data_IF_458399571939
#
_entry.id   IF_458399571939
#
_cell.length_a   1.000
_cell.length_b   1.000
_cell.length_c   1.000
_cell.angle_alpha   90.00
_cell.angle_beta   90.00
_cell.angle_gamma   90.00
#
_symmetry.space_group_name_H-M   'P 1'
#
loop_
_entity.id
_entity.type
_entity.pdbx_description
1 polymer ?
#
# COMPACT_ATOMS: atom_id res chain seq x y z
N UNK A 1 20.79 14.37 -13.74
CA UNK A 1 20.35 13.53 -12.65
C UNK A 1 21.43 12.30 -12.85
N UNK A 2 22.51 12.12 -11.74
CA UNK A 2 23.02 10.52 -12.02
C UNK A 2 21.75 9.97 -11.96
N UNK A 3 21.51 9.17 -12.64
CA UNK A 3 20.43 7.67 -12.62
C UNK A 3 21.50 6.62 -12.13
N UNK A 4 21.38 6.47 -10.98
CA UNK A 4 22.09 5.16 -10.47
C UNK A 4 20.60 3.95 -11.13
N UNK A 5 21.34 3.08 -11.98
CA UNK A 5 20.72 1.98 -12.13
C UNK A 5 20.68 0.68 -10.58
N UNK A 6 19.19 1.15 -10.16
CA UNK A 6 19.27 0.57 -8.81
C UNK A 6 18.32 -0.85 -9.48
N UNK A 7 19.35 -1.74 -8.97
CA UNK A 7 18.84 -3.42 -8.69
C UNK A 7 17.38 -3.57 -7.88
N UNK A 8 16.80 -4.23 -8.87
CA UNK A 8 15.75 -4.83 -7.58
C UNK A 8 15.91 -5.12 -6.43
N UNK A 9 17.03 -5.56 -6.09
CA UNK A 9 17.21 -6.58 -4.66
C UNK A 9 17.62 -5.73 -3.75
N UNK A 10 17.67 -3.80 -4.19
CA UNK A 10 17.92 -2.83 -3.06
C UNK A 10 16.62 -2.12 -2.75
N UNK A 11 15.41 -2.97 -3.57
CA UNK A 11 14.18 -2.59 -2.74
C UNK A 11 13.24 -3.40 -1.91
N UNK A 12 13.63 -2.59 -1.05
CA UNK A 12 12.90 -3.11 0.60
C UNK A 12 11.13 -3.23 0.83
N UNK A 13 10.70 -1.99 0.75
CA UNK A 13 8.96 -1.43 0.67
C UNK A 13 8.65 -0.78 -0.56
N UNK A 14 7.32 -1.58 -0.43
CA UNK A 14 6.51 -0.27 -1.09
C UNK A 14 5.15 0.44 -0.44
N UNK A 15 5.26 1.57 -0.71
CA UNK A 15 4.34 2.39 -0.72
C UNK A 15 3.06 2.48 -1.29
N UNK A 16 2.43 2.60 -1.33
CA UNK A 16 0.73 2.00 -2.02
C UNK A 16 -0.31 3.38 -2.11
N UNK A 17 -0.62 3.99 -2.91
CA UNK A 17 -1.78 4.96 -2.84
C UNK A 17 -3.03 4.19 -3.30
N UNK A 18 -4.19 3.73 -2.61
CA UNK A 18 -5.42 3.15 -2.47
C UNK A 18 -6.81 4.51 -2.49
N UNK A 19 -7.71 4.19 -3.06
CA UNK A 19 -8.39 4.89 -2.85
C UNK A 19 -10.08 3.66 -2.91
N UNK A 20 -10.46 4.15 -2.24
CA UNK A 20 -11.92 3.02 -1.33
C UNK A 20 -12.64 3.45 -1.65
N UNK A 21 -13.87 3.34 -2.47
CA UNK A 21 -14.99 3.48 -2.40
C UNK A 21 -16.09 2.58 -2.49
N UNK A 22 -17.18 2.81 -1.95
CA UNK A 22 -18.62 1.97 -2.16
C UNK A 22 -19.82 2.14 -2.95
N UNK A 23 -19.89 1.04 -3.77
CA UNK A 23 -20.59 0.93 -4.73
C UNK A 23 -21.98 0.71 -4.52
N UNK A 24 -22.73 1.67 -4.55
CA UNK A 24 -24.20 1.81 -3.49
C UNK A 24 -24.87 0.32 -4.29
N UNK A 25 -24.68 0.42 -5.76
CA UNK A 25 -25.64 -0.87 -6.46
C UNK A 25 -25.19 -2.21 -5.51
N UNK A 26 -24.29 -2.40 -5.56
CA UNK A 26 -23.70 -3.46 -4.98
C UNK A 26 -23.17 -4.01 -3.54
N UNK A 27 -23.48 -3.01 -2.94
CA UNK A 27 -23.16 -2.51 -1.21
C UNK A 27 -21.93 -2.88 -1.05
N UNK A 28 -21.03 -3.42 -1.51
CA UNK A 28 -19.29 -3.32 -1.19
C UNK A 28 -18.46 -2.34 -1.01
N UNK A 29 -17.80 -2.46 -0.89
CA UNK A 29 -16.24 -1.91 -0.55
C UNK A 29 -15.53 -2.59 -1.84
N UNK A 30 -15.30 -1.53 -2.49
CA UNK A 30 -13.70 -2.00 -3.06
C UNK A 30 -12.75 -1.08 -3.37
N UNK A 31 -11.82 -1.37 -3.73
CA UNK A 31 -10.08 -0.87 -3.15
C UNK A 31 -10.17 -0.47 -4.61
N UNK A 32 -9.41 0.65 -4.89
CA UNK A 32 -8.84 0.54 -6.10
C UNK A 32 -7.20 1.02 -5.79
N UNK A 33 -6.79 0.79 -6.51
CA UNK A 33 -4.91 0.83 -6.23
C UNK A 33 -4.62 2.29 -7.50
N UNK A 34 -4.30 3.67 -7.02
CA UNK A 34 -3.92 4.38 -8.13
C UNK A 34 -2.70 4.40 -8.49
N UNK A 35 -1.44 4.30 -7.41
CA UNK A 35 -0.55 4.08 -7.80
C UNK A 35 0.77 3.29 -6.77
N UNK A 36 1.96 3.04 -6.95
CA UNK A 36 2.90 2.43 -6.19
C UNK A 36 4.09 3.36 -6.32
N UNK A 37 4.69 2.96 -5.25
CA UNK A 37 6.23 3.28 -5.08
C UNK A 37 7.05 2.72 -4.86
N UNK A 38 8.19 2.69 -5.44
CA UNK A 38 9.59 1.38 -4.45
C UNK A 38 10.45 2.30 -3.57
N UNK A 39 10.54 1.93 -2.69
CA UNK A 39 11.61 2.74 -1.46
C UNK A 39 12.61 1.48 -1.03
N UNK A 40 13.96 2.29 -1.35
CA UNK A 40 14.69 2.05 -0.67
C UNK A 40 15.24 1.86 0.41
N UNK A 41 16.19 1.73 1.44
CA UNK A 41 16.97 1.82 2.60
C UNK A 41 18.36 1.80 2.31
N UNK A 42 18.96 3.37 2.31
CA UNK A 42 20.00 3.79 2.32
C UNK A 42 20.45 3.70 3.89
N UNK A 43 21.42 2.58 3.15
CA UNK A 43 22.15 2.13 4.83
C UNK A 43 23.29 3.51 5.33
N UNK A 44 23.70 3.92 4.60
CA UNK A 44 24.71 4.86 4.86
C UNK A 44 24.05 6.14 5.34
N UNK A 45 22.76 6.79 5.27
CA UNK A 45 21.89 7.67 6.02
C UNK A 45 20.77 7.39 6.94
N UNK A 46 20.94 5.93 6.77
CA UNK A 46 19.41 5.55 7.69
C UNK A 46 18.34 5.92 7.10
N UNK A 47 17.86 5.80 6.28
CA UNK A 47 16.75 6.49 5.27
C UNK A 47 15.92 5.86 4.32
N UNK A 48 15.19 5.82 4.64
CA UNK A 48 13.92 5.09 3.44
C UNK A 48 13.75 6.75 2.47
N UNK A 49 14.08 6.24 0.91
CA UNK A 49 14.05 7.03 0.27
C UNK A 49 13.14 6.34 -0.55
N UNK A 50 11.94 7.60 -1.09
CA UNK A 50 10.91 7.48 -2.62
C UNK A 50 12.01 7.54 -3.72
N UNK A 51 11.34 6.35 -4.54
CA UNK A 51 12.20 6.34 -5.89
C UNK A 51 10.98 7.27 -7.01
N UNK A 52 10.16 7.03 -6.27
CA UNK A 52 8.46 7.68 -6.81
C UNK A 52 7.79 7.40 -7.73
N UNK A 53 6.54 7.66 -7.47
CA UNK A 53 5.12 7.51 -7.87
C UNK A 53 5.16 7.00 -9.48
N UNK A 54 4.58 5.79 -9.20
CA UNK A 54 4.23 4.71 -10.67
C UNK A 54 2.60 4.56 -10.58
N UNK A 55 1.89 5.17 -11.66
CA UNK A 55 0.57 5.05 -12.14
C UNK A 55 0.25 3.35 -12.37
N UNK A 56 -0.35 2.58 -11.31
CA UNK A 56 -0.63 1.60 -11.58
C UNK A 56 -1.05 0.69 -11.99
N UNK A 57 -2.30 1.35 -12.70
CA UNK A 57 -2.48 0.55 -14.30
C UNK A 57 -1.39 0.47 -15.27
N UNK A 58 -0.46 1.47 -15.32
CA UNK A 58 0.31 1.13 -16.32
C UNK A 58 1.53 -0.14 -16.01
N UNK A 59 1.75 0.06 -14.33
CA UNK A 59 2.27 -1.01 -14.16
C UNK A 59 1.60 -2.29 -14.00
N UNK A 60 0.61 -2.50 -14.65
CA UNK A 60 -0.22 -3.74 -14.52
C UNK A 60 0.48 -5.05 -15.26
N UNK A 61 0.64 -4.21 -16.34
CA UNK A 61 0.93 -5.45 -17.31
C UNK A 61 2.57 -5.98 -16.81
N UNK A 62 3.52 -5.39 -16.42
CA UNK A 62 4.53 -5.87 -15.95
C UNK A 62 4.73 -6.55 -14.74
N UNK A 63 3.31 -5.95 -13.51
CA UNK A 63 3.36 -6.68 -12.49
C UNK A 63 2.65 -8.09 -12.09
N UNK A 64 1.60 -8.50 -13.51
CA UNK A 64 0.73 -9.66 -13.65
C UNK A 64 2.09 -10.93 -14.25
N UNK A 65 2.77 -10.55 -15.22
CA UNK A 65 3.46 -11.52 -15.29
C UNK A 65 5.00 -11.40 -14.43
N UNK A 66 4.94 -10.59 -13.63
CA UNK A 66 6.41 -11.26 -12.22
C UNK A 66 5.36 -12.21 -11.09
N UNK A 67 6.23 -12.83 -11.02
CA UNK A 67 5.66 -13.92 -10.13
C UNK A 67 6.53 -13.64 -8.40
N UNK A 68 5.40 -13.56 -7.93
CA UNK A 68 5.79 -13.01 -6.62
C UNK A 68 6.09 -14.17 -5.71
N UNK A 69 7.39 -14.90 -5.74
CA UNK A 69 8.18 -15.88 -4.53
C UNK A 69 7.59 -15.69 -3.11
N UNK A 70 7.19 -16.96 -2.87
CA UNK A 70 6.52 -16.88 -1.25
C UNK A 70 7.43 -18.16 -0.71
N UNK A 71 8.70 -17.95 -0.29
CA UNK A 71 9.38 -18.81 0.93
C UNK A 71 8.85 -19.76 1.23
N UNK A 72 7.69 -19.38 2.21
CA UNK A 72 6.87 -20.55 2.57
C UNK A 72 5.62 -21.59 2.25
N UNK A 73 5.60 -20.70 0.33
CA UNK A 73 4.42 -21.95 -0.22
C UNK A 73 5.25 -21.96 -1.57
N UNK A 74 5.29 -23.14 -2.21
CA UNK A 74 5.89 -23.02 -3.23
C UNK A 74 5.58 -23.63 -4.28
N UNK A 75 4.27 -24.21 -3.76
CA UNK A 75 2.89 -24.69 -4.79
C UNK A 75 2.25 -23.57 -5.45
N UNK A 76 2.15 -22.27 -4.92
CA UNK A 76 1.33 -20.91 -5.24
C UNK A 76 2.48 -19.83 -5.85
N UNK A 77 1.74 -20.17 -7.32
CA UNK A 77 2.15 -18.82 -8.40
C UNK A 77 1.71 -17.63 -8.31
N UNK A 78 1.55 -17.06 -7.33
CA UNK A 78 1.10 -15.98 -7.06
C UNK A 78 1.77 -14.92 -7.88
N UNK A 79 1.11 -14.05 -9.15
CA UNK A 79 1.60 -12.46 -9.55
C UNK A 79 1.92 -11.28 -8.93
N UNK A 80 2.48 -10.62 -8.89
CA UNK A 80 2.35 -9.40 -8.02
C UNK A 80 0.98 -8.41 -7.74
N UNK A 81 0.70 -8.12 -8.98
CA UNK A 81 -1.28 -8.19 -9.11
C UNK A 81 -1.59 -8.83 -8.18
N UNK A 82 -1.86 -9.92 -8.57
CA UNK A 82 -2.67 -11.03 -7.63
C UNK A 82 -2.47 -10.64 -5.79
N UNK A 83 -1.49 -10.71 -5.61
CA UNK A 83 -0.56 -10.40 -4.38
C UNK A 83 -1.09 -8.78 -3.75
N UNK A 84 -1.43 -7.77 -4.73
CA UNK A 84 -2.14 -6.25 -4.65
C UNK A 84 -3.49 -6.59 -4.32
N UNK A 85 -3.58 -7.44 -5.60
CA UNK A 85 -5.50 -6.99 -5.89
C UNK A 85 -5.94 -8.17 -4.52
N UNK A 86 -5.78 -9.09 -4.24
CA UNK A 86 -6.35 -9.88 -2.87
C UNK A 86 -5.69 -9.49 -1.39
N UNK A 87 -5.07 -8.18 -1.48
CA UNK A 87 -3.86 -7.85 -0.03
C UNK A 87 -3.52 -8.78 0.49
N UNK A 88 -2.67 -9.73 -0.14
CA UNK A 88 -1.81 -10.30 0.36
C UNK A 88 -0.80 -9.78 0.99
N UNK A 89 -0.58 -9.06 2.11
CA UNK A 89 0.56 -7.78 2.40
C UNK A 89 0.25 -7.32 4.10
N UNK A 90 1.21 -7.13 4.53
CA UNK A 90 0.88 -6.20 5.64
C UNK A 90 1.32 -5.19 5.57
N UNK A 91 0.53 -4.02 5.97
CA UNK A 91 0.73 -2.81 5.80
C UNK A 91 0.40 -2.06 6.69
N UNK A 92 0.70 -0.99 7.21
CA UNK A 92 0.34 0.25 7.88
C UNK A 92 0.12 1.59 7.20
N UNK A 93 -0.92 2.61 7.62
CA UNK A 93 -1.69 3.33 6.97
C UNK A 93 -0.57 4.75 7.35
N UNK A 94 -0.09 5.23 6.48
CA UNK A 94 0.87 6.81 6.69
C UNK A 94 0.02 7.80 6.71
N UNK A 95 -0.96 8.03 5.69
CA UNK A 95 -1.53 9.40 5.75
C UNK A 95 -2.93 8.39 5.36
N UNK A 96 -4.21 9.53 5.67
CA UNK A 96 -5.52 9.40 5.36
C UNK A 96 -6.05 11.08 4.47
N UNK A 97 -7.06 10.49 3.91
CA UNK A 97 -6.89 11.46 3.29
C UNK A 97 -7.67 12.97 4.52
N UNK A 98 -7.20 14.30 4.96
CA UNK A 98 -7.81 15.12 5.87
C UNK A 98 -7.70 16.52 5.31
N UNK A 99 -8.41 17.32 5.85
CA UNK A 99 -8.65 18.76 5.57
C UNK A 99 -6.97 19.57 5.76
N UNK A 100 -6.38 18.56 6.17
CA UNK A 100 -4.71 19.65 6.72
C UNK A 100 -3.93 18.95 6.00
N UNK A 101 -4.10 18.31 4.97
CA UNK A 101 -3.11 17.48 3.87
C UNK A 101 -1.86 16.87 5.09
N UNK A 102 -2.09 16.68 6.22
CA UNK A 102 -1.19 15.93 7.19
C UNK A 102 -1.05 14.46 7.15
N UNK A 103 0.51 13.99 7.08
CA UNK A 103 0.74 12.69 7.30
C UNK A 103 0.21 12.58 8.78
N UNK A 104 0.43 11.13 9.46
CA UNK A 104 -0.13 10.69 10.89
C UNK A 104 1.47 11.07 11.83
N UNK A 105 2.49 10.83 11.13
CA UNK A 105 3.59 10.93 11.88
C UNK A 105 3.47 12.93 12.38
N UNK A 106 2.89 13.81 11.51
CA UNK A 106 2.94 14.97 11.58
C UNK A 106 2.29 15.50 13.23
N UNK A 107 1.19 14.32 13.68
CA UNK A 107 0.56 15.14 14.65
C UNK A 107 0.69 13.48 15.61
N UNK A 108 0.97 12.60 15.47
CA UNK A 108 0.94 11.74 16.67
C UNK A 108 2.45 11.33 16.43
N UNK A 109 3.39 10.71 16.88
CA UNK A 109 4.78 10.13 17.41
C UNK A 109 4.77 8.72 18.16
N UNK A 110 5.69 7.76 17.34
CA UNK A 110 6.07 6.43 17.81
C UNK A 110 4.33 6.11 17.84
N UNK A 111 4.42 5.33 18.88
CA UNK A 111 3.26 4.00 19.49
C UNK A 111 2.07 4.86 18.75
N UNK A 112 1.71 6.14 19.57
CA UNK A 112 0.39 6.58 18.99
C UNK A 112 0.05 7.02 17.56
N UNK A 113 1.22 7.10 16.93
CA UNK A 113 1.08 7.16 15.43
C UNK A 113 0.25 5.53 14.48
N UNK A 114 1.25 4.13 15.03
CA UNK A 114 0.65 3.06 15.51
C UNK A 114 -1.15 2.64 14.98
N UNK A 115 -1.34 3.62 16.73
CA UNK A 115 -2.42 3.09 17.35
C UNK A 115 -3.49 3.65 16.43
N UNK A 116 -3.12 4.79 15.64
CA UNK A 116 -3.96 6.00 15.29
C UNK A 116 -4.02 4.86 14.02
N UNK A 117 -2.84 4.66 13.13
CA UNK A 117 -2.80 4.20 12.03
C UNK A 117 -4.01 2.73 11.91
N UNK A 118 -3.85 1.98 13.23
CA UNK A 118 -5.23 0.84 13.40
C UNK A 118 -6.21 1.24 13.41
N UNK A 119 -6.71 2.83 14.45
CA UNK A 119 -7.92 2.61 14.50
C UNK A 119 -8.38 3.03 13.08
N UNK A 120 -8.03 4.13 12.09
CA UNK A 120 -7.67 4.39 10.66
C UNK A 120 -8.52 3.22 9.77
N UNK A 121 -7.58 2.11 10.13
CA UNK A 121 -7.78 0.99 9.65
C UNK A 121 -8.77 0.44 10.07
N UNK A 122 -9.14 0.08 11.19
CA UNK A 122 -10.69 -0.34 11.73
C UNK A 122 -11.83 0.23 11.53
N UNK A 123 -11.94 1.63 11.17
CA UNK A 123 -13.14 2.75 10.58
C UNK A 123 -13.07 2.02 9.37
N UNK A 124 -12.17 1.94 8.48
CA UNK A 124 -12.52 1.72 7.32
C UNK A 124 -12.95 0.06 7.09
N UNK A 125 -12.87 -0.65 8.08
CA UNK A 125 -13.68 -2.04 7.93
C UNK A 125 -14.95 -1.79 8.41
N UNK A 126 -15.19 -1.20 9.32
CA UNK A 126 -16.33 -1.08 10.02
C UNK A 126 -17.34 -0.29 9.06
N UNK A 127 -16.97 0.95 8.63
CA UNK A 127 -17.89 1.57 7.32
C UNK A 127 -18.79 0.84 6.51
N UNK A 128 -17.98 -0.48 6.09
CA UNK A 128 -18.86 -1.65 5.33
C UNK A 128 -20.40 -2.20 6.48
N UNK A 129 -19.93 -2.88 7.67
CA UNK A 129 -20.33 -2.98 8.66
C UNK A 129 -21.63 -2.53 8.86
N UNK A 130 -21.89 -1.17 9.52
CA UNK A 130 -22.81 -0.09 9.43
C UNK A 130 -23.54 -0.24 8.40
N UNK A 131 -23.29 -0.07 7.04
CA UNK A 131 -24.01 -0.06 5.81
C UNK A 131 -24.94 -1.34 5.45
N UNK A 132 -24.26 -2.55 6.02
CA UNK A 132 -24.90 -3.27 6.09
C UNK A 132 -26.48 -3.52 7.24
N UNK A 133 -26.38 -2.92 8.12
CA UNK A 133 -27.36 -3.17 9.17
C UNK A 133 -28.39 -2.10 8.95
N UNK A 134 -29.41 -1.99 7.66
CA UNK A 134 -30.15 -0.74 7.51
C UNK A 134 -31.29 -2.15 6.58
#
# INVERSE_FOLDING_TARGET
EVIEEISSDKITQYKIKEDWYFEKERSVQEVRILGICPVYYDEDKDLYIDKGWIYFPQARNLMSKTIAYNQKNDVSNMSFDDLFQKRYFNSYIQKESNVMDRYINQYAVGLDALIKADKIKGNIFGWEHDLWNF
#
